data_IF_312655896739
#
_entry.id   IF_312655896739
#
_cell.length_a   1.000
_cell.length_b   1.000
_cell.length_c   1.000
_cell.angle_alpha   90.00
_cell.angle_beta   90.00
_cell.angle_gamma   90.00
#
_symmetry.space_group_name_H-M   'P 1'
#
loop_
_entity.id
_entity.type
_entity.pdbx_description
1 polymer ?
#
# COMPACT_ATOMS: atom_id res chain seq x y z
N UNK A 1 3.96 3.22 -16.85
CA UNK A 1 5.24 2.57 -16.91
C UNK A 1 5.60 2.64 -15.44
N UNK A 2 5.70 1.42 -14.73
CA UNK A 2 5.26 2.31 -13.31
C UNK A 2 6.78 2.48 -12.65
N UNK A 3 7.01 2.92 -11.40
CA UNK A 3 8.65 3.35 -10.67
C UNK A 3 9.82 2.28 -10.52
N UNK A 4 10.56 2.62 -11.53
CA UNK A 4 11.78 1.07 -11.35
C UNK A 4 12.03 1.00 -10.13
N UNK A 5 11.90 1.93 -9.33
CA UNK A 5 12.71 1.78 -7.76
C UNK A 5 11.06 0.93 -7.29
N UNK A 6 10.28 1.48 -7.13
CA UNK A 6 9.03 0.54 -6.51
C UNK A 6 8.75 -1.07 -6.92
N UNK A 7 9.29 -1.17 -8.34
CA UNK A 7 9.43 -2.55 -8.97
C UNK A 7 10.66 -2.99 -7.65
N UNK A 8 11.61 -2.66 -8.16
CA UNK A 8 12.96 -3.23 -6.70
C UNK A 8 12.73 -3.69 -6.15
N UNK A 9 12.01 -2.79 -5.27
CA UNK A 9 11.94 -3.08 -3.63
C UNK A 9 10.47 -4.95 -3.34
N UNK A 10 9.52 -4.26 -4.30
CA UNK A 10 8.47 -4.99 -4.16
C UNK A 10 9.00 -6.37 -4.61
N UNK A 11 10.02 -7.03 -6.05
CA UNK A 11 10.23 -7.67 -6.83
C UNK A 11 11.21 -8.70 -5.45
N UNK A 12 11.31 -7.71 -4.31
CA UNK A 12 12.32 -8.54 -3.05
C UNK A 12 11.11 -9.08 -2.24
N UNK A 13 9.85 -8.33 -1.99
CA UNK A 13 9.32 -9.12 -1.41
C UNK A 13 8.53 -9.98 -1.92
N UNK A 14 8.34 -9.87 -3.00
CA UNK A 14 7.99 -11.28 -3.93
C UNK A 14 8.81 -12.69 -3.62
N UNK A 15 10.15 -12.45 -3.99
CA UNK A 15 11.10 -13.21 -3.58
C UNK A 15 11.57 -13.70 -2.07
N UNK A 16 11.02 -13.20 -1.12
CA UNK A 16 11.41 -13.25 0.18
C UNK A 16 10.24 -14.15 0.69
N UNK A 17 9.04 -13.76 0.38
CA UNK A 17 8.06 -14.45 1.09
C UNK A 17 6.85 -15.33 0.19
N UNK A 18 6.09 -16.22 0.72
CA UNK A 18 4.91 -17.00 0.10
C UNK A 18 4.06 -15.89 -0.39
N UNK A 19 2.71 -16.08 -1.67
CA UNK A 19 1.77 -16.26 -1.31
C UNK A 19 0.66 -16.73 -0.55
N UNK A 20 -0.33 -16.12 -0.22
CA UNK A 20 -0.65 -14.68 -0.72
C UNK A 20 -0.11 -13.38 0.80
N UNK A 21 0.71 -13.97 1.49
CA UNK A 21 1.77 -13.13 2.44
C UNK A 21 2.66 -12.19 1.61
N UNK A 22 3.29 -12.25 0.69
CA UNK A 22 4.02 -11.58 -0.30
C UNK A 22 3.20 -10.47 -1.02
N UNK A 23 1.85 -10.66 -1.28
CA UNK A 23 1.07 -9.90 -2.21
C UNK A 23 0.46 -8.96 -0.97
N UNK A 24 0.15 -9.07 0.30
CA UNK A 24 -0.04 -8.67 1.40
C UNK A 24 1.10 -7.37 1.77
N UNK A 25 2.00 -7.87 1.96
CA UNK A 25 3.64 -7.08 2.29
C UNK A 25 3.76 -6.30 1.19
N UNK A 26 3.54 -6.66 -0.13
CA UNK A 26 3.62 -5.50 -1.28
C UNK A 26 3.23 -4.51 -0.99
N UNK A 27 1.57 -4.94 -1.45
CA UNK A 27 0.51 -3.72 -1.06
C UNK A 27 0.96 -2.56 0.15
N UNK A 28 1.19 -3.36 1.72
CA UNK A 28 1.43 -2.42 2.66
C UNK A 28 2.74 -1.78 2.28
N UNK A 29 3.65 -2.77 1.56
CA UNK A 29 4.99 -1.22 1.29
C UNK A 29 4.99 -0.22 0.37
N UNK A 30 4.13 -0.59 -0.92
CA UNK A 30 3.67 0.59 -1.34
C UNK A 30 2.80 1.94 -0.93
N UNK A 31 1.90 1.51 0.16
CA UNK A 31 1.04 2.70 0.84
C UNK A 31 2.00 3.21 1.72
N UNK A 32 2.74 2.66 2.61
CA UNK A 32 3.94 3.06 3.68
C UNK A 32 4.89 4.28 2.79
N UNK A 33 5.44 3.35 1.38
CA UNK A 33 6.11 4.21 0.50
C UNK A 33 5.92 5.72 0.01
N UNK A 34 4.56 5.75 -0.64
CA UNK A 34 3.57 7.01 -0.96
C UNK A 34 2.97 7.75 0.52
N UNK A 35 3.52 7.24 1.54
CA UNK A 35 2.99 8.11 2.61
C UNK A 35 1.66 7.67 3.04
N UNK A 36 1.16 6.67 2.92
CA UNK A 36 -0.09 6.32 3.41
C UNK A 36 -0.09 6.27 4.84
N UNK A 37 -0.83 6.44 5.79
CA UNK A 37 -1.32 5.92 7.36
C UNK A 37 -1.96 5.42 8.12
N UNK A 38 -1.65 4.74 9.37
CA UNK A 38 -2.75 3.98 9.76
C UNK A 38 -2.88 2.71 9.03
N UNK A 39 -1.81 2.34 8.43
CA UNK A 39 -1.75 1.03 7.72
C UNK A 39 -2.27 0.15 8.54
N UNK A 40 -3.40 -1.33 8.68
CA UNK A 40 -2.75 -2.36 9.46
C UNK A 40 -2.77 -3.46 8.08
N UNK A 41 -2.53 -4.02 8.10
CA UNK A 41 -2.98 -5.71 7.69
C UNK A 41 -2.96 -6.87 8.91
N UNK A 42 -4.21 -7.16 8.32
CA UNK A 42 -5.13 -8.30 9.49
C UNK A 42 -5.40 -9.55 9.09
N UNK A 43 -4.74 -10.57 9.77
CA UNK A 43 -4.72 -11.91 9.05
C UNK A 43 -6.41 -12.28 9.27
N UNK A 44 -7.23 -12.67 8.13
CA UNK A 44 -7.93 -12.82 8.34
C UNK A 44 -8.51 -14.50 8.49
N UNK A 45 -8.09 -15.55 7.75
CA UNK A 45 -8.25 -16.69 7.33
C UNK A 45 -9.13 -17.84 8.76
N UNK A 46 -8.23 -17.62 9.72
CA UNK A 46 -9.15 -18.10 10.55
C UNK A 46 -10.75 -17.48 11.55
N UNK A 47 -11.03 -16.34 10.97
CA UNK A 47 -12.39 -15.61 11.06
C UNK A 47 -12.99 -16.33 9.87
N UNK A 48 -12.80 -15.97 9.25
CA UNK A 48 -13.93 -15.79 7.34
C UNK A 48 -13.08 -16.63 6.68
N UNK A 49 -13.96 -17.12 5.64
CA UNK A 49 -13.42 -17.74 4.19
C UNK A 49 -13.41 -16.59 3.65
N UNK A 50 -13.72 -15.44 3.72
CA UNK A 50 -13.45 -14.24 2.69
C UNK A 50 -12.49 -14.00 2.07
N UNK A 51 -11.31 -13.81 2.69
CA UNK A 51 -9.95 -13.78 2.35
C UNK A 51 -8.68 -14.17 3.37
N UNK A 52 -7.51 -14.48 2.93
CA UNK A 52 -6.65 -14.37 4.48
C UNK A 52 -5.97 -13.45 4.83
N UNK A 53 -6.29 -12.23 3.92
CA UNK A 53 -5.32 -11.07 4.74
C UNK A 53 -5.90 -9.70 4.08
N UNK A 54 -6.76 -9.02 5.37
CA UNK A 54 -7.12 -7.66 4.84
C UNK A 54 -6.20 -6.74 5.44
N UNK A 55 -6.22 -5.73 4.78
CA UNK A 55 -5.21 -4.57 4.71
C UNK A 55 -6.08 -3.21 4.23
N UNK A 56 -6.11 -2.49 5.31
CA UNK A 56 -6.33 -1.26 5.27
C UNK A 56 -5.49 0.01 5.50
N UNK A 57 -5.79 1.19 4.86
CA UNK A 57 -4.61 2.05 5.12
C UNK A 57 -5.77 3.86 4.83
N UNK A 58 -4.76 4.59 5.21
CA UNK A 58 -5.25 5.67 4.51
C UNK A 58 -4.53 6.91 4.01
N UNK A 59 -4.93 7.47 3.13
CA UNK A 59 -3.97 8.57 2.49
C UNK A 59 -4.83 10.17 2.13
N UNK A 60 -3.87 11.06 2.30
CA UNK A 60 -4.60 12.53 2.43
C UNK A 60 -5.29 13.30 1.14
N UNK A 61 -5.14 12.01 -0.10
CA UNK A 61 -5.97 12.90 -1.24
C UNK A 61 -6.49 11.75 -2.28
N UNK A 62 -7.09 11.95 -2.91
CA UNK A 62 -7.62 11.45 -4.59
C UNK A 62 -6.50 10.74 -5.24
N UNK A 63 -6.04 11.92 -5.61
CA UNK A 63 -4.56 11.96 -6.36
C UNK A 63 -4.13 10.70 -6.03
N UNK A 64 -3.32 10.52 -4.31
CA UNK A 64 -2.29 9.93 -3.67
C UNK A 64 -3.14 8.65 -3.98
N UNK A 65 -4.17 8.28 -3.29
CA UNK A 65 -5.24 7.29 -3.40
C UNK A 65 -4.86 6.31 -4.90
N UNK A 66 -5.29 6.92 -5.96
CA UNK A 66 -5.41 6.30 -7.28
C UNK A 66 -3.89 6.14 -7.59
N UNK A 67 -2.83 7.08 -7.64
CA UNK A 67 -1.19 6.46 -7.58
C UNK A 67 -0.98 5.12 -6.48
N UNK A 68 -1.41 5.21 -5.26
CA UNK A 68 -1.14 3.82 -4.58
C UNK A 68 -1.82 2.65 -5.13
N UNK A 69 -2.80 2.74 -5.27
CA UNK A 69 -3.57 1.93 -6.10
C UNK A 69 -2.92 1.19 -7.81
N UNK A 70 -2.69 2.50 -8.68
CA UNK A 70 -1.67 1.83 -10.03
C UNK A 70 -1.05 1.54 -9.53
N UNK A 71 0.37 1.72 -8.91
CA UNK A 71 1.29 0.98 -8.44
C UNK A 71 1.37 -0.35 -7.76
N UNK A 72 0.16 -0.52 -6.93
CA UNK A 72 0.20 -1.62 -6.40
C UNK A 72 -0.35 -2.80 -7.58
N UNK A 73 -1.13 -2.47 -8.62
CA UNK A 73 -1.99 -3.46 -9.56
C UNK A 73 -0.49 -3.45 -10.39
N UNK A 74 0.05 -2.39 -10.79
CA UNK A 74 1.34 -2.81 -11.56
C UNK A 74 2.18 -4.06 -10.77
N UNK A 75 2.54 -3.28 -9.44
CA UNK A 75 3.58 -4.44 -8.57
C UNK A 75 2.84 -6.20 -8.94
N UNK A 76 1.81 -6.33 -8.31
CA UNK A 76 1.26 -7.14 -8.28
C UNK A 76 1.22 -8.02 -9.73
N UNK A 77 0.74 -7.31 -10.80
CA UNK A 77 0.66 -7.85 -12.35
C UNK A 77 2.64 -8.22 -12.37
N UNK A 78 3.52 -7.91 -12.02
CA UNK A 78 5.05 -8.32 -12.13
C UNK A 78 5.41 -9.80 -11.59
N UNK A 79 4.65 -9.79 -10.22
CA UNK A 79 4.71 -10.52 -9.16
C UNK A 79 3.92 -11.99 -9.78
N UNK A 80 2.94 -11.78 -10.78
CA UNK A 80 2.29 -12.94 -11.23
C UNK A 80 0.69 -13.15 -10.40
N UNK A 81 0.47 -11.84 -9.67
CA UNK A 81 -0.75 -11.84 -8.93
C UNK A 81 -1.70 -10.99 -10.15
N UNK A 82 -2.84 -11.35 -10.18
CA UNK A 82 -3.85 -11.02 -10.55
C UNK A 82 -4.97 -9.89 -9.67
N UNK A 83 -5.43 -9.02 -10.13
CA UNK A 83 -6.43 -8.25 -9.18
C UNK A 83 -7.67 -8.32 -10.03
N UNK A 84 -8.21 -9.36 -9.27
CA UNK A 84 -9.79 -9.77 -9.39
C UNK A 84 -11.33 -8.60 -9.87
N UNK A 85 -11.25 -7.85 -8.79
CA UNK A 85 -11.67 -6.75 -9.14
C UNK A 85 -11.18 -5.55 -8.50
N UNK A 86 -11.28 -3.84 -8.53
CA UNK A 86 -11.26 -2.84 -8.52
C UNK A 86 -12.21 -2.32 -8.85
N UNK A 87 -12.80 -1.45 -7.37
CA UNK A 87 -13.54 -0.53 -6.67
C UNK A 87 -13.75 0.73 -6.40
N UNK A 88 -14.49 2.14 -6.53
CA UNK A 88 -14.25 3.08 -6.26
C UNK A 88 -13.14 3.96 -6.40
N UNK A 89 -12.76 3.88 -7.72
CA UNK A 89 -11.33 4.51 -8.27
C UNK A 89 -11.91 5.97 -8.29
N UNK A 90 -13.02 5.91 -9.18
CA UNK A 90 -13.93 7.32 -9.92
C UNK A 90 -13.63 8.19 -9.03
N UNK A 91 -14.26 8.40 -7.63
CA UNK A 91 -14.08 9.17 -6.49
C UNK A 91 -12.83 9.00 -5.96
N UNK A 92 -11.98 7.85 -5.16
CA UNK A 92 -10.69 7.95 -4.42
C UNK A 92 -11.13 7.87 -3.18
N UNK A 93 -12.73 8.12 -2.53
CA UNK A 93 -12.44 8.13 -1.36
C UNK A 93 -12.44 6.80 -0.45
N UNK A 94 -12.44 5.78 -1.24
CA UNK A 94 -12.77 4.74 -0.39
C UNK A 94 -12.98 3.41 -2.31
N UNK A 95 -11.13 3.40 -2.36
CA UNK A 95 -10.89 2.48 -2.83
C UNK A 95 -10.55 0.88 -2.59
N UNK A 96 -11.36 0.07 -3.13
CA UNK A 96 -11.42 -1.51 -2.95
C UNK A 96 -10.29 -2.08 -3.86
N UNK A 97 -9.56 -2.94 -3.98
CA UNK A 97 -8.68 -4.27 -4.35
C UNK A 97 -8.88 -5.46 -3.53
N UNK A 98 -9.55 -6.17 -4.68
CA UNK A 98 -9.68 -7.75 -4.43
C UNK A 98 -8.69 -8.95 -5.28
N UNK A 99 -8.50 -9.13 -4.67
CA UNK A 99 -7.16 -10.28 -5.15
C UNK A 99 -7.66 -11.74 -4.70
N UNK A 100 -8.97 -12.40 -4.08
CA UNK A 100 -9.33 -13.33 -3.86
C UNK A 100 -8.83 -13.46 -2.03
N UNK A 101 -7.46 -13.85 -2.30
CA UNK A 101 -6.90 -14.17 -0.66
C UNK A 101 -6.50 -12.96 0.16
N UNK A 102 -6.26 -12.20 -0.73
CA UNK A 102 -5.76 -10.44 0.05
C UNK A 102 -6.51 -9.35 -0.45
N UNK A 103 -7.46 -8.45 0.49
CA UNK A 103 -8.28 -8.07 0.13
C UNK A 103 -7.58 -6.20 0.64
N UNK A 104 -7.48 -5.22 -0.18
CA UNK A 104 -6.72 -3.97 -0.07
C UNK A 104 -8.06 -2.51 0.18
N UNK A 105 -7.93 -2.17 1.06
CA UNK A 105 -8.67 -0.97 1.50
C UNK A 105 -7.88 0.38 1.41
N UNK A 106 -7.81 1.42 0.42
CA UNK A 106 -7.34 2.85 0.30
C UNK A 106 -8.43 3.65 0.98
N UNK A 107 -8.43 4.59 2.10
CA UNK A 107 -9.79 5.56 2.67
C UNK A 107 -8.91 6.17 2.11
N UNK A 108 -9.41 7.42 2.33
CA UNK A 108 -9.31 9.00 2.83
C UNK A 108 -10.05 8.99 4.29
N UNK A 109 -9.08 9.46 5.09
CA UNK A 109 -9.31 9.33 6.62
C UNK A 109 -10.50 9.91 7.07
N UNK A 110 -11.96 10.55 6.59
CA UNK A 110 -13.09 10.94 7.06
C UNK A 110 -13.81 9.74 6.26
N UNK A 111 -13.26 9.01 5.19
CA UNK A 111 -13.89 7.92 5.16
C UNK A 111 -13.97 6.37 5.66
N UNK A 112 -13.04 6.19 6.27
CA UNK A 112 -12.67 5.60 7.12
C UNK A 112 -12.84 5.63 8.35
N UNK A 113 -13.15 6.63 8.92
CA UNK A 113 -14.25 6.82 10.11
C UNK A 113 -15.30 6.59 10.02
N UNK A 114 -16.22 6.97 8.91
CA UNK A 114 -17.66 6.72 9.11
C UNK A 114 -17.74 5.55 8.63
N UNK A 115 -16.80 4.67 7.65
CA UNK A 115 -17.48 3.14 7.25
C UNK A 115 -16.87 2.08 8.58
N UNK A 116 -15.33 2.50 9.63
CA UNK A 116 -15.36 1.86 10.63
C UNK A 116 -14.85 0.44 10.27
N UNK A 117 -14.15 0.17 9.27
CA UNK A 117 -13.69 -1.49 8.66
C UNK A 117 -12.30 -1.71 9.94
N UNK A 118 -11.96 -0.68 10.61
CA UNK A 118 -11.16 -1.20 11.80
C UNK A 118 -11.77 -2.11 12.62
N UNK A 119 -12.93 -1.75 13.34
CA UNK A 119 -13.85 -2.56 14.30
C UNK A 119 -14.35 -3.76 13.87
N UNK A 120 -14.18 -3.81 12.45
CA UNK A 120 -14.69 -5.27 11.85
C UNK A 120 -14.01 -6.43 11.86
N UNK A 121 -12.64 -5.49 12.19
CA UNK A 121 -11.75 -6.55 11.98
C UNK A 121 -10.40 -6.92 13.49
N UNK A 122 -10.80 -5.97 14.54
CA UNK A 122 -10.42 -5.92 15.75
C UNK A 122 -9.66 -6.68 16.54
N UNK A 123 -10.43 -7.66 16.44
CA UNK A 123 -10.48 -9.32 16.81
C UNK A 123 -9.48 -10.12 16.09
N UNK A 124 -9.17 -9.77 15.00
CA UNK A 124 -8.13 -10.50 14.28
C UNK A 124 -6.45 -10.44 14.86
N UNK A 125 -5.79 -11.41 14.45
CA UNK A 125 -4.46 -11.28 14.86
C UNK A 125 -3.90 -9.99 13.50
N UNK A 126 -3.58 -9.02 13.66
CA UNK A 126 -2.08 -7.96 12.99
C UNK A 126 -0.54 -8.46 12.78
N UNK A 127 -1.06 -8.62 11.01
CA UNK A 127 0.71 -9.24 10.54
C UNK A 127 1.67 -7.59 10.85
N UNK A 128 2.45 -7.90 11.51
CA UNK A 128 3.90 -6.48 12.16
C UNK A 128 4.01 -5.98 10.50
N UNK A 129 4.04 -4.90 10.35
CA UNK A 129 4.32 -4.15 9.31
C UNK A 129 5.97 -3.61 9.59
N UNK A 130 6.78 -4.08 8.72
CA UNK A 130 8.11 -3.56 9.02
C UNK A 130 8.56 -2.31 9.36
N UNK A 131 9.21 -2.25 9.81
CA UNK A 131 9.04 -0.92 10.26
C UNK A 131 10.51 0.11 9.23
N UNK A 132 11.32 -0.58 8.75
CA UNK A 132 11.92 0.16 7.08
C UNK A 132 10.70 0.23 6.10
N UNK A 133 9.43 -0.33 6.06
CA UNK A 133 8.02 0.36 5.10
C UNK A 133 7.90 2.00 5.46
N UNK A 134 7.75 1.99 6.43
CA UNK A 134 7.89 3.94 6.89
C UNK A 134 9.23 4.76 6.86
N UNK A 135 10.52 3.91 6.02
CA UNK A 135 11.50 4.78 6.10
C UNK A 135 12.07 5.24 4.71
N UNK A 136 11.10 5.34 3.44
CA UNK A 136 11.96 5.84 2.61
C UNK A 136 11.59 7.21 2.25
N UNK A 137 13.19 7.89 2.76
CA UNK A 137 14.19 9.03 2.43
C UNK A 137 14.45 9.29 3.09
N UNK A 138 16.06 9.61 2.83
CA UNK A 138 16.94 10.03 3.53
C UNK A 138 18.33 9.92 2.55
N UNK A 139 18.94 9.21 1.70
CA UNK A 139 19.62 9.25 1.13
C UNK A 139 20.05 9.32 -0.72
N UNK A 140 19.37 10.68 -1.25
CA UNK A 140 19.61 10.50 -2.62
C UNK A 140 20.67 11.93 -2.05
N UNK A 141 21.45 12.07 -2.95
CA UNK A 141 22.55 13.10 -2.93
C UNK A 141 21.88 14.68 -3.47
N UNK A 142 21.55 15.76 -3.05
CA UNK A 142 21.02 16.46 -3.28
C UNK A 142 22.25 17.20 -4.23
N UNK A 143 21.80 17.48 -5.39
CA UNK A 143 22.58 17.97 -6.59
C UNK A 143 22.98 19.00 -5.82
N UNK A 144 24.25 19.65 -6.08
CA UNK A 144 24.88 20.71 -5.01
C UNK A 144 24.44 22.07 -5.67
N UNK A 145 24.62 22.61 -5.15
CA UNK A 145 24.47 23.93 -4.56
C UNK A 145 24.61 24.99 -5.71
N UNK A 146 23.88 25.47 -6.56
CA UNK A 146 24.35 26.86 -7.28
C UNK A 146 24.92 27.94 -6.36
N UNK A 147 25.87 28.04 -7.56
CA UNK A 147 27.42 29.52 -6.51
C UNK A 147 26.18 30.36 -6.23
N UNK A 148 25.73 31.01 -5.09
CA UNK A 148 25.69 32.18 -5.10
C UNK A 148 26.88 33.05 -4.89
N UNK A 149 27.36 33.72 -5.83
CA UNK A 149 28.09 34.32 -6.20
C UNK A 149 28.54 35.18 -6.69
N UNK A 150 27.99 36.87 -6.70
CA UNK A 150 27.91 38.18 -7.20
C UNK A 150 26.89 38.74 -7.62
N UNK A 151 26.11 39.67 -6.55
CA UNK A 151 26.09 41.11 -6.62
C UNK A 151 26.59 42.17 -5.60
N UNK A 152 27.71 42.22 -6.08
CA UNK A 152 28.18 43.46 -5.64
C UNK A 152 28.96 43.73 -6.81
#
# INVERSE_FOLDING_TARGET
MGNPYVQKETSKIFESYEYPKNAALAAAWIMAHYKGINLKIFQAEESTSLCDFNIIGSVENTVQAKTIVDEIQEALKKGGCEVISLEGVSDGEWILLDMGDVIVHVFQDLSREYFDLDSLWQDNEQLPIPQEFYFSQQNDPKQGSENTENYF
#
